data_IF_781062267070
#
_entry.id   IF_781062267070
#
_cell.length_a   1.000
_cell.length_b   1.000
_cell.length_c   1.000
_cell.angle_alpha   90.00
_cell.angle_beta   90.00
_cell.angle_gamma   90.00
#
_symmetry.space_group_name_H-M   'P 1'
#
loop_
_entity.id
_entity.type
_entity.pdbx_description
1 polymer ?
#
# COMPACT_ATOMS: atom_id res chain seq x y z
N UNK A 1 -21.00 56.43 -9.67
CA UNK A 1 -19.66 55.79 -10.61
C UNK A 1 -20.58 53.78 -9.67
N UNK A 2 -20.07 52.99 -10.43
CA UNK A 2 -20.24 51.93 -9.73
C UNK A 2 -18.88 51.40 -8.92
N UNK A 3 -19.20 50.93 -7.53
CA UNK A 3 -18.45 50.55 -6.71
C UNK A 3 -17.12 49.58 -7.32
N UNK A 4 -15.87 50.06 -7.15
CA UNK A 4 -14.91 48.71 -7.09
C UNK A 4 -15.11 47.31 -7.19
N UNK A 5 -15.12 46.12 -7.73
CA UNK A 5 -15.40 44.75 -7.40
C UNK A 5 -14.88 44.50 -5.76
N UNK A 6 -15.28 43.69 -5.25
CA UNK A 6 -14.78 43.01 -4.12
C UNK A 6 -13.35 42.62 -4.33
N UNK A 7 -12.36 42.50 -3.26
CA UNK A 7 -11.22 41.64 -3.59
C UNK A 7 -11.77 40.40 -3.87
N UNK A 8 -10.57 39.45 -4.46
CA UNK A 8 -10.52 38.16 -4.33
C UNK A 8 -10.38 37.55 -3.03
N UNK A 9 -11.16 36.44 -2.55
CA UNK A 9 -10.50 35.67 -1.31
C UNK A 9 -9.30 35.93 -1.07
N UNK A 10 -8.52 35.35 0.00
CA UNK A 10 -7.04 34.68 0.05
C UNK A 10 -7.48 33.26 -0.20
N UNK A 11 -5.79 32.66 -0.73
CA UNK A 11 -5.48 31.61 -1.15
C UNK A 11 -5.70 30.87 -0.11
N UNK A 12 -5.74 29.32 -0.46
CA UNK A 12 -6.06 28.35 0.46
C UNK A 12 -4.82 28.81 1.18
N UNK A 13 -4.51 27.94 2.46
CA UNK A 13 -3.47 28.16 2.91
C UNK A 13 -2.09 26.77 2.63
N UNK A 14 -1.06 27.06 2.09
CA UNK A 14 -0.10 26.64 2.01
C UNK A 14 -0.15 24.70 2.30
N UNK A 15 -0.07 23.94 1.82
CA UNK A 15 -0.42 22.17 1.92
C UNK A 15 0.89 21.96 3.13
N UNK A 16 0.55 21.51 4.11
CA UNK A 16 1.82 20.83 5.22
C UNK A 16 3.04 20.05 4.54
N UNK A 17 3.93 20.74 4.73
CA UNK A 17 5.59 20.03 3.98
C UNK A 17 5.79 18.61 4.74
N UNK A 18 5.25 17.95 3.93
CA UNK A 18 5.77 16.24 4.20
C UNK A 18 7.17 16.35 3.84
N UNK A 19 7.81 15.49 5.44
CA UNK A 19 9.18 15.15 5.59
C UNK A 19 10.11 15.08 3.79
N UNK A 20 11.12 16.24 3.44
CA UNK A 20 12.17 16.90 2.66
C UNK A 20 11.93 15.71 1.58
N UNK A 21 11.15 15.76 0.79
CA UNK A 21 11.12 14.87 -0.10
C UNK A 21 12.11 14.92 -1.90
N UNK A 22 13.01 16.58 -1.38
CA UNK A 22 14.09 16.85 -2.12
C UNK A 22 15.09 16.38 -2.42
N UNK A 23 15.60 15.58 -3.30
CA UNK A 23 16.31 14.72 -3.74
C UNK A 23 18.04 15.05 -2.84
N UNK A 24 18.74 14.33 -2.51
CA UNK A 24 19.67 14.90 -1.95
C UNK A 24 20.62 15.35 -3.22
N UNK A 25 21.15 16.43 -2.91
CA UNK A 25 21.99 16.37 -3.95
C UNK A 25 23.57 16.42 -3.15
N UNK A 26 24.20 15.70 -4.02
CA UNK A 26 25.28 14.76 -3.70
C UNK A 26 26.70 15.16 -4.22
N UNK A 27 27.87 15.62 -3.67
CA UNK A 27 29.13 15.32 -4.64
C UNK A 27 29.81 13.75 -5.13
N UNK A 28 30.15 13.64 -5.90
CA UNK A 28 30.94 12.60 -6.41
C UNK A 28 30.97 11.44 -5.59
N UNK A 29 31.61 11.85 -4.15
CA UNK A 29 32.58 11.03 -3.49
C UNK A 29 31.43 10.45 -2.44
N UNK A 30 30.40 11.48 -1.71
CA UNK A 30 29.09 11.23 -1.25
C UNK A 30 28.32 10.22 -2.01
N UNK A 31 28.24 10.38 -3.16
CA UNK A 31 26.88 9.58 -3.82
C UNK A 31 27.64 7.64 -3.79
N UNK A 32 29.01 7.81 -3.77
CA UNK A 32 29.59 6.68 -3.52
C UNK A 32 29.73 6.13 -2.31
N UNK A 33 29.72 6.72 -1.41
CA UNK A 33 29.49 6.54 -0.11
C UNK A 33 27.92 6.06 0.43
N UNK A 34 27.10 6.74 -0.53
CA UNK A 34 25.89 6.18 -0.27
C UNK A 34 25.12 5.39 -1.09
N UNK A 35 26.10 4.91 -2.25
CA UNK A 35 25.62 3.78 -2.84
C UNK A 35 26.22 2.40 -2.03
N UNK A 36 27.34 2.47 -1.50
CA UNK A 36 27.70 1.52 -0.40
C UNK A 36 27.21 1.13 0.78
N UNK A 37 26.45 2.20 1.16
CA UNK A 37 25.60 2.00 2.64
C UNK A 37 24.39 1.62 2.31
N UNK A 38 23.66 2.02 0.88
CA UNK A 38 22.48 1.24 0.25
C UNK A 38 22.64 0.31 0.21
N UNK A 39 23.59 -0.33 -0.40
CA UNK A 39 24.25 -2.36 -0.79
C UNK A 39 23.94 -2.54 0.56
N UNK A 40 24.70 -2.24 1.47
CA UNK A 40 24.70 -2.90 3.38
C UNK A 40 23.41 -3.00 3.75
N UNK A 41 22.39 -2.03 3.57
CA UNK A 41 21.44 -1.88 3.94
C UNK A 41 20.93 -3.03 3.53
N UNK A 42 20.30 -3.11 2.43
CA UNK A 42 19.78 -4.33 1.58
C UNK A 42 20.03 -5.33 1.49
N UNK A 43 21.45 -6.06 2.02
CA UNK A 43 22.45 -7.07 2.52
C UNK A 43 21.41 -7.03 4.20
N UNK A 44 21.38 -6.01 4.88
CA UNK A 44 21.03 -6.48 6.41
C UNK A 44 22.27 -6.66 7.44
N UNK A 45 21.87 -6.30 8.46
CA UNK A 45 23.06 -7.09 9.47
C UNK A 45 22.00 -7.56 10.69
N UNK A 46 23.13 -8.38 11.10
CA UNK A 46 22.30 -9.20 12.47
C UNK A 46 22.48 -8.64 13.74
N UNK A 47 21.43 -7.76 14.08
CA UNK A 47 21.37 -7.17 15.42
C UNK A 47 21.56 -8.14 16.59
N UNK A 48 21.97 -7.46 17.68
CA UNK A 48 21.82 -8.45 19.02
C UNK A 48 20.22 -8.70 19.70
N UNK A 49 19.95 -9.47 20.51
CA UNK A 49 18.79 -9.30 20.89
C UNK A 49 18.79 -8.62 22.32
N UNK A 50 17.65 -7.95 22.37
CA UNK A 50 17.15 -6.75 23.17
C UNK A 50 16.27 -7.52 23.51
N UNK A 51 15.78 -7.33 25.20
CA UNK A 51 14.24 -7.11 25.93
C UNK A 51 13.33 -5.62 25.22
N UNK A 52 12.55 -5.54 24.78
CA UNK A 52 11.98 -4.89 24.78
C UNK A 52 10.56 -4.22 25.63
N UNK A 53 10.71 -3.37 26.07
CA UNK A 53 9.63 -3.01 27.29
C UNK A 53 8.18 -2.66 26.15
N UNK A 54 7.81 -2.91 25.50
CA UNK A 54 6.43 -1.67 24.98
C UNK A 54 5.72 -2.04 25.83
N UNK A 55 5.43 -0.56 25.85
CA UNK A 55 3.99 0.24 26.66
C UNK A 55 3.42 1.12 25.81
N UNK A 56 3.07 0.99 24.53
CA UNK A 56 2.34 1.68 23.34
C UNK A 56 1.27 1.01 23.17
N UNK A 57 0.73 0.21 23.70
CA UNK A 57 -1.16 -0.74 24.10
C UNK A 57 -1.53 0.82 24.71
N UNK A 58 -3.01 0.34 24.34
CA UNK A 58 -3.94 1.44 25.36
C UNK A 58 -4.09 1.00 26.49
N UNK A 59 -4.05 1.69 27.48
CA UNK A 59 -4.63 1.90 28.63
C UNK A 59 -6.08 1.46 29.19
N UNK A 60 -6.35 0.26 29.36
CA UNK A 60 -8.28 0.37 29.74
C UNK A 60 -8.37 0.37 31.01
N UNK A 61 -9.29 1.03 31.25
CA UNK A 61 -9.60 1.74 32.57
C UNK A 61 -10.75 0.66 32.96
N UNK A 62 -10.68 -0.05 34.10
CA UNK A 62 -11.37 -1.13 34.64
C UNK A 62 -12.35 -1.01 35.31
N UNK A 63 -13.36 -0.18 34.37
CA UNK A 63 -14.71 0.09 34.76
C UNK A 63 -15.50 -1.11 34.65
N UNK A 64 -16.12 -1.39 35.71
CA UNK A 64 -16.35 -2.78 36.39
C UNK A 64 -17.22 -3.25 35.11
N UNK A 65 -17.51 -4.73 34.61
CA UNK A 65 -18.45 -5.25 33.47
C UNK A 65 -16.94 -6.60 32.82
N UNK A 66 -17.46 -7.57 33.59
CA UNK A 66 -17.18 -8.78 33.04
C UNK A 66 -17.49 -9.20 31.79
N UNK A 67 -16.58 -9.43 30.70
CA UNK A 67 -17.08 -10.64 29.86
C UNK A 67 -15.93 -11.05 29.17
N UNK A 68 -15.43 -12.24 29.22
CA UNK A 68 -14.78 -12.29 28.33
C UNK A 68 -14.70 -13.43 27.36
N UNK A 69 -13.62 -12.83 25.98
CA UNK A 69 -14.14 -13.16 24.75
C UNK A 69 -12.72 -14.06 24.17
N UNK A 70 -12.52 -14.97 24.40
CA UNK A 70 -11.31 -15.87 23.57
C UNK A 70 -11.86 -16.18 22.60
N UNK A 71 -10.84 -16.71 21.79
CA UNK A 71 -10.81 -17.37 20.36
C UNK A 71 -9.54 -17.03 19.31
N UNK A 72 -8.59 -18.09 19.15
CA UNK A 72 -8.72 -19.40 18.90
C UNK A 72 -7.92 -19.96 18.01
N UNK A 73 -6.87 -20.77 17.86
CA UNK A 73 -6.17 -21.23 16.87
C UNK A 73 -6.99 -22.10 15.93
N UNK A 74 -6.09 -22.92 14.85
CA UNK A 74 -6.35 -24.15 14.07
C UNK A 74 -6.80 -23.79 13.04
N UNK A 75 -6.57 -24.84 12.26
CA UNK A 75 -6.40 -24.50 10.66
C UNK A 75 -7.44 -25.46 10.00
N UNK A 76 -7.56 -25.79 8.51
CA UNK A 76 -8.70 -26.67 8.05
C UNK A 76 -8.45 -25.90 6.42
N UNK A 77 -7.94 -26.76 5.59
CA UNK A 77 -8.12 -27.01 4.07
C UNK A 77 -9.65 -27.48 3.94
N UNK A 78 -9.92 -27.42 2.32
CA UNK A 78 -10.90 -27.83 1.59
C UNK A 78 -11.57 -26.74 0.70
N UNK A 79 -11.33 -27.18 -0.46
CA UNK A 79 -11.40 -28.12 -1.52
C UNK A 79 -12.86 -28.21 -2.48
N UNK A 80 -12.75 -27.82 -3.44
CA UNK A 80 -13.83 -27.63 -4.52
C UNK A 80 -14.65 -26.69 -4.58
N UNK A 81 -15.07 -26.33 -5.96
CA UNK A 81 -14.78 -26.69 -6.96
C UNK A 81 -15.75 -26.40 -8.21
N UNK A 82 -15.33 -26.18 -9.25
CA UNK A 82 -16.61 -25.75 -10.33
C UNK A 82 -17.53 -25.06 -10.77
N UNK A 83 -17.68 -24.08 -11.60
CA UNK A 83 -18.37 -23.31 -11.74
C UNK A 83 -17.88 -22.52 -13.50
N UNK A 84 -18.02 -23.04 -14.48
CA UNK A 84 -18.03 -22.75 -15.77
C UNK A 84 -19.23 -21.94 -16.53
N UNK A 85 -18.90 -21.13 -17.33
CA UNK A 85 -20.01 -20.33 -18.24
C UNK A 85 -19.70 -19.34 -18.34
N UNK A 86 -19.17 -18.54 -19.32
CA UNK A 86 -19.61 -18.72 -20.92
C UNK A 86 -21.00 -17.41 -20.79
N UNK A 87 -20.43 -16.48 -21.74
CA UNK A 87 -20.01 -15.97 -22.67
C UNK A 87 -21.14 -14.63 -23.07
N UNK A 88 -20.11 -13.97 -24.06
CA UNK A 88 -21.08 -12.81 -25.23
C UNK A 88 -21.18 -11.36 -24.19
N UNK A 89 -20.84 -10.66 -24.94
CA UNK A 89 -21.73 -9.72 -25.65
C UNK A 89 -22.10 -8.49 -24.80
N UNK A 90 -21.27 -7.25 -25.78
CA UNK A 90 -22.15 -6.05 -26.15
C UNK A 90 -22.92 -5.07 -25.03
N UNK A 91 -22.91 -3.94 -24.71
CA UNK A 91 -23.79 -2.87 -24.14
C UNK A 91 -23.45 -1.80 -23.10
N UNK A 92 -22.59 -0.78 -23.90
CA UNK A 92 -23.17 0.47 -23.11
C UNK A 92 -23.45 0.88 -22.34
N UNK A 93 -22.16 1.33 -21.73
CA UNK A 93 -22.48 2.20 -20.63
C UNK A 93 -21.82 3.49 -21.42
N UNK A 94 -22.93 4.80 -22.04
CA UNK A 94 -22.65 5.91 -22.03
C UNK A 94 -23.63 6.62 -21.02
N UNK A 95 -22.11 7.79 -20.36
CA UNK A 95 -22.84 8.50 -19.49
C UNK A 95 -22.17 8.25 -18.05
N UNK A 96 -21.52 8.94 -17.08
CA UNK A 96 -21.63 9.90 -16.31
C UNK A 96 -21.14 9.19 -14.72
N UNK A 97 -20.11 8.88 -14.73
CA UNK A 97 -19.09 8.64 -13.45
C UNK A 97 -17.42 8.86 -13.44
N UNK A 98 -17.47 9.90 -12.73
CA UNK A 98 -15.70 10.56 -12.97
C UNK A 98 -14.90 9.16 -12.23
N UNK A 99 -14.48 8.45 -13.00
CA UNK A 99 -13.16 7.77 -12.99
C UNK A 99 -13.09 6.95 -11.27
N UNK A 100 -13.99 5.65 -11.57
CA UNK A 100 -13.71 4.75 -10.16
C UNK A 100 -12.36 4.37 -10.30
N UNK A 101 -11.82 4.29 -9.12
CA UNK A 101 -10.56 4.16 -8.14
C UNK A 101 -9.68 5.01 -9.27
N UNK A 102 -9.45 6.27 -8.89
CA UNK A 102 -8.22 6.78 -8.72
C UNK A 102 -7.46 6.91 -10.41
N UNK A 103 -7.64 7.10 -11.74
CA UNK A 103 -7.40 6.78 -12.79
C UNK A 103 -5.92 5.63 -13.24
N UNK A 104 -6.00 4.98 -11.72
CA UNK A 104 -4.41 3.73 -11.28
C UNK A 104 -4.66 3.32 -12.97
N UNK A 105 -5.89 2.94 -13.28
CA UNK A 105 -6.25 1.81 -14.49
C UNK A 105 -6.84 2.75 -15.76
N UNK A 106 -6.16 4.15 -16.08
CA UNK A 106 -7.41 4.84 -17.36
C UNK A 106 -6.52 4.28 -18.36
N UNK A 107 -5.65 3.63 -18.40
CA UNK A 107 -4.96 2.76 -19.39
C UNK A 107 -5.08 1.00 -19.64
N UNK A 108 -5.87 0.52 -19.06
CA UNK A 108 -6.12 -0.99 -18.67
C UNK A 108 -5.20 -1.62 -17.48
N UNK A 109 -5.36 -2.65 -17.11
CA UNK A 109 -4.64 -3.68 -16.50
C UNK A 109 -3.63 -4.00 -17.07
N UNK A 110 -2.77 -3.90 -16.43
CA UNK A 110 -1.25 -4.78 -17.56
C UNK A 110 -1.39 -6.37 -17.77
N UNK A 111 -1.10 -7.06 -18.47
CA UNK A 111 -1.82 -8.42 -18.42
C UNK A 111 -0.57 -9.37 -18.38
N UNK A 112 -0.22 -10.22 -16.87
CA UNK A 112 1.03 -10.73 -16.88
C UNK A 112 1.36 -11.81 -18.23
N UNK A 113 2.31 -12.05 -18.54
CA UNK A 113 2.89 -13.10 -19.14
C UNK A 113 2.47 -14.90 -18.74
N UNK A 114 1.73 -15.70 -19.50
CA UNK A 114 1.74 -16.99 -18.68
C UNK A 114 2.68 -17.75 -18.65
N UNK A 115 2.22 -18.06 -17.19
CA UNK A 115 3.08 -18.87 -16.29
C UNK A 115 3.59 -20.74 -17.31
N UNK A 116 3.77 -20.69 -18.04
CA UNK A 116 4.19 -22.12 -19.14
C UNK A 116 5.60 -22.45 -18.29
N UNK A 117 4.95 -23.67 -18.02
CA UNK A 117 5.98 -24.80 -17.54
C UNK A 117 6.94 -24.24 -15.69
N UNK A 118 5.69 -24.69 -14.74
CA UNK A 118 6.38 -26.00 -13.95
C UNK A 118 6.43 -27.08 -14.34
N UNK A 119 7.66 -27.52 -14.68
CA UNK A 119 7.64 -29.10 -15.04
C UNK A 119 7.60 -29.70 -13.49
N UNK A 120 6.48 -30.70 -13.48
CA UNK A 120 6.62 -31.61 -12.78
C UNK A 120 7.50 -32.59 -12.85
N UNK A 121 8.43 -32.64 -12.57
CA UNK A 121 9.57 -33.60 -12.41
C UNK A 121 9.66 -33.96 -10.87
N UNK A 122 9.05 -34.80 -10.66
CA UNK A 122 9.17 -35.17 -8.95
C UNK A 122 9.75 -36.44 -9.85
N UNK A 123 11.47 -37.21 -9.52
CA UNK A 123 11.54 -38.25 -9.59
C UNK A 123 11.33 -39.17 -8.24
N UNK A 124 10.67 -39.97 -8.01
CA UNK A 124 10.58 -40.81 -6.90
C UNK A 124 11.41 -41.24 -5.61
#
# INVERSE_FOLDING_TARGET
MPAPPPPPPPGPPPPPTLANTEKPNLNRSEQQGRNALLSDISKGARLKKTVTNDRSGPVLDRGGGGGGGGGGGGGGGGGGGGGGGGGGGGGGFGGGAPAGLGGLFAGGMPKLRSAANRDTNGKK
#
